data_IF_848241036578
#
_entry.id   IF_848241036578
#
_cell.length_a   1.000
_cell.length_b   1.000
_cell.length_c   1.000
_cell.angle_alpha   90.00
_cell.angle_beta   90.00
_cell.angle_gamma   90.00
#
_symmetry.space_group_name_H-M   'P 1'
#
loop_
_entity.id
_entity.type
_entity.pdbx_description
1 polymer ?
#
# COMPACT_ATOMS: atom_id res chain seq x y z
N UNK A 1 -17.43 30.61 -5.99
CA UNK A 1 -16.08 30.73 -6.79
C UNK A 1 -15.76 28.62 -6.77
N UNK A 2 -15.06 28.72 -7.98
CA UNK A 2 -14.66 27.13 -8.16
C UNK A 2 -13.26 27.30 -8.26
N UNK A 3 -12.71 26.44 -7.92
CA UNK A 3 -11.38 25.88 -8.16
C UNK A 3 -11.16 25.15 -9.25
N UNK A 4 -10.52 25.71 -9.89
CA UNK A 4 -10.24 24.48 -11.33
C UNK A 4 -8.31 23.91 -10.85
N UNK A 5 -8.81 22.82 -10.59
CA UNK A 5 -8.05 21.88 -10.45
C UNK A 5 -7.25 20.80 -11.69
N UNK A 6 -5.96 21.59 -12.74
CA UNK A 6 -5.54 20.74 -13.49
C UNK A 6 -3.94 20.00 -13.46
N UNK A 7 -3.29 19.49 -12.33
CA UNK A 7 -2.33 19.25 -11.85
C UNK A 7 -1.92 18.32 -12.96
N UNK A 8 -1.15 18.18 -13.82
CA UNK A 8 -0.29 16.78 -14.49
C UNK A 8 -0.10 15.75 -13.48
N UNK A 9 -0.74 14.53 -13.78
CA UNK A 9 0.07 13.07 -12.94
C UNK A 9 0.95 12.76 -13.21
N UNK A 10 1.74 13.20 -14.74
CA UNK A 10 3.39 12.80 -14.92
C UNK A 10 3.84 13.91 -14.62
N UNK A 11 4.57 13.69 -13.05
CA UNK A 11 5.94 14.12 -12.19
C UNK A 11 7.18 14.93 -13.78
N UNK A 12 7.25 13.91 -14.56
CA UNK A 12 8.71 13.74 -15.17
C UNK A 12 8.19 12.58 -16.53
N UNK A 13 8.83 12.82 -17.68
CA UNK A 13 8.80 12.21 -18.67
C UNK A 13 10.30 11.80 -19.15
N UNK A 14 11.15 10.88 -19.32
CA UNK A 14 11.96 10.39 -19.60
C UNK A 14 11.74 9.50 -20.91
N UNK A 15 11.67 10.29 -21.80
CA UNK A 15 11.09 9.41 -23.45
C UNK A 15 10.23 8.64 -23.39
N UNK A 16 9.99 7.57 -23.32
CA UNK A 16 8.86 6.30 -23.29
C UNK A 16 8.45 6.39 -22.23
N UNK A 17 9.28 6.54 -20.90
CA UNK A 17 8.72 6.48 -19.44
C UNK A 17 8.57 7.57 -18.77
N UNK A 18 7.37 7.19 -18.04
CA UNK A 18 6.70 8.46 -16.68
C UNK A 18 6.81 7.85 -15.90
N UNK A 19 7.40 9.09 -14.40
CA UNK A 19 6.98 9.16 -13.54
C UNK A 19 5.80 10.08 -12.93
N UNK A 20 5.59 9.36 -12.46
CA UNK A 20 4.40 9.57 -11.84
C UNK A 20 3.95 10.13 -10.27
N UNK A 21 3.44 11.75 -9.74
CA UNK A 21 3.19 11.70 -8.46
C UNK A 21 2.70 10.71 -7.05
N UNK A 22 1.89 9.99 -8.19
CA UNK A 22 1.48 8.57 -7.25
C UNK A 22 2.77 8.14 -7.20
N UNK A 23 3.36 7.33 -7.79
CA UNK A 23 4.63 6.76 -7.70
C UNK A 23 5.48 7.01 -7.07
N UNK A 24 5.86 8.20 -7.03
CA UNK A 24 6.72 8.77 -6.27
C UNK A 24 6.57 9.00 -4.40
N UNK A 25 5.00 9.22 -4.33
CA UNK A 25 4.28 8.98 -3.16
C UNK A 25 4.16 8.08 -2.40
N UNK A 26 4.13 6.66 -3.30
CA UNK A 26 3.55 5.76 -2.96
C UNK A 26 5.14 4.85 -2.53
N UNK A 27 6.07 5.65 -2.94
CA UNK A 27 7.66 4.71 -2.75
C UNK A 27 7.90 5.39 -1.84
N UNK A 28 7.95 6.68 -1.22
CA UNK A 28 8.08 7.69 -0.60
C UNK A 28 7.33 7.37 1.03
N UNK A 29 5.89 6.58 0.68
CA UNK A 29 5.35 6.25 1.84
C UNK A 29 6.09 4.55 2.66
N UNK A 30 6.57 4.09 1.94
CA UNK A 30 7.32 2.74 1.93
C UNK A 30 8.87 3.37 3.01
N UNK A 31 9.47 3.88 2.18
CA UNK A 31 11.18 4.45 2.69
C UNK A 31 10.41 5.17 4.03
N UNK A 32 9.70 6.20 3.77
CA UNK A 32 9.50 6.62 5.31
C UNK A 32 9.03 5.99 6.33
N UNK A 33 7.53 5.15 5.98
CA UNK A 33 7.61 3.99 7.06
C UNK A 33 8.72 3.34 7.52
N UNK A 34 9.43 2.32 6.69
CA UNK A 34 10.78 1.89 6.97
C UNK A 34 11.28 2.64 7.93
N UNK A 35 11.49 4.23 7.54
CA UNK A 35 12.62 5.13 8.46
C UNK A 35 12.51 4.83 9.81
N UNK A 36 10.94 5.09 9.72
CA UNK A 36 10.33 5.01 11.29
C UNK A 36 10.26 4.05 11.69
N UNK A 37 9.81 2.72 11.38
CA UNK A 37 9.85 1.50 11.56
C UNK A 37 10.89 0.93 12.19
N UNK A 38 12.21 1.08 11.77
CA UNK A 38 13.33 0.82 11.86
C UNK A 38 14.31 1.92 13.24
N UNK A 39 13.37 3.09 13.38
CA UNK A 39 13.60 3.16 14.32
C UNK A 39 13.14 3.09 15.72
N UNK A 40 11.56 2.76 15.66
CA UNK A 40 10.93 2.56 16.95
C UNK A 40 11.40 1.15 17.21
N UNK A 41 11.76 -0.14 16.40
CA UNK A 41 12.92 -1.20 16.45
C UNK A 41 13.99 -1.07 17.34
N UNK A 42 14.99 -0.12 17.23
CA UNK A 42 16.30 0.45 17.55
C UNK A 42 16.20 0.66 19.11
N UNK A 43 14.99 1.57 19.04
CA UNK A 43 14.55 2.30 20.37
C UNK A 43 14.27 1.15 21.27
N UNK A 44 13.95 0.11 20.89
CA UNK A 44 13.47 -1.50 21.91
C UNK A 44 14.55 -2.61 21.91
N UNK A 45 15.65 -2.13 21.58
CA UNK A 45 16.80 -3.29 21.08
C UNK A 45 16.27 -4.38 20.40
N UNK A 46 15.40 -3.95 19.55
CA UNK A 46 15.56 -5.01 17.91
C UNK A 46 16.46 -4.36 16.82
N UNK A 47 16.77 -5.43 16.16
CA UNK A 47 17.32 -5.46 14.81
C UNK A 47 16.12 -4.40 13.88
N UNK A 48 17.74 -3.85 13.14
CA UNK A 48 16.80 -3.00 12.33
C UNK A 48 16.25 -4.36 11.09
N UNK A 49 17.14 -5.21 10.48
CA UNK A 49 16.44 -6.09 9.64
C UNK A 49 15.34 -7.04 10.05
N UNK A 50 15.18 -6.52 11.37
CA UNK A 50 13.16 -7.17 11.77
C UNK A 50 12.48 -6.25 11.03
N UNK A 51 12.73 -4.89 10.98
CA UNK A 51 11.44 -3.79 10.63
C UNK A 51 11.73 -4.27 8.98
N UNK A 52 12.81 -4.21 7.99
CA UNK A 52 12.72 -4.84 6.71
C UNK A 52 11.75 -6.26 6.30
N UNK A 53 12.10 -7.07 7.43
CA UNK A 53 11.63 -8.19 7.06
C UNK A 53 9.72 -8.08 7.05
N UNK A 54 9.68 -6.98 8.19
CA UNK A 54 8.09 -7.42 8.33
C UNK A 54 7.92 -5.98 7.52
N UNK A 55 8.49 -5.01 6.68
CA UNK A 55 7.95 -4.49 5.64
C UNK A 55 7.63 -5.49 4.56
N UNK A 56 8.83 -6.17 3.83
CA UNK A 56 8.63 -6.91 2.99
C UNK A 56 7.89 -8.28 2.69
N UNK A 57 7.08 -8.90 4.20
CA UNK A 57 6.68 -10.07 4.17
C UNK A 57 4.83 -8.93 4.34
N UNK A 58 4.87 -7.61 4.81
CA UNK A 58 3.61 -7.49 4.53
C UNK A 58 3.11 -6.55 2.88
N UNK A 59 4.26 -6.27 2.50
CA UNK A 59 4.09 -5.87 0.57
C UNK A 59 3.70 -7.49 -0.04
N UNK A 60 4.75 -8.04 -0.23
CA UNK A 60 4.56 -9.39 -0.77
C UNK A 60 2.58 -10.12 -0.31
N UNK A 61 2.89 -9.98 0.74
CA UNK A 61 1.20 -10.23 1.54
C UNK A 61 0.21 -9.86 0.82
N UNK A 62 0.20 -8.35 1.33
CA UNK A 62 -0.93 -7.24 0.19
C UNK A 62 -0.73 -7.51 -1.19
N UNK A 63 0.20 -7.75 -1.77
CA UNK A 63 -0.11 -7.51 -3.15
C UNK A 63 -0.44 -9.55 -3.72
N UNK A 64 -0.38 -10.10 -2.97
CA UNK A 64 -0.56 -11.74 -3.37
C UNK A 64 -2.59 -11.45 -2.64
N UNK A 65 -2.75 -11.13 -1.50
CA UNK A 65 -3.72 -11.12 -0.97
C UNK A 65 -4.47 -10.20 -1.90
N UNK A 66 -4.35 -9.23 -2.29
CA UNK A 66 -5.46 -8.41 -3.15
C UNK A 66 -5.24 -8.79 -4.66
N UNK A 67 -4.35 -9.54 -5.10
CA UNK A 67 -4.20 -10.40 -6.48
C UNK A 67 -5.62 -11.70 -6.08
N UNK A 68 -4.93 -12.72 -5.21
CA UNK A 68 -6.18 -13.62 -5.04
C UNK A 68 -7.10 -13.19 -4.68
N UNK A 69 -7.51 -12.53 -4.03
CA UNK A 69 -9.15 -11.57 -3.67
C UNK A 69 -9.43 -11.15 -4.94
N UNK A 70 -9.24 -10.68 -5.89
CA UNK A 70 -9.55 -9.86 -6.98
C UNK A 70 -9.90 -11.51 -8.04
N UNK A 71 -9.19 -12.25 -7.82
CA UNK A 71 -9.56 -13.45 -8.27
C UNK A 71 -10.59 -14.03 -8.14
N UNK A 72 -10.50 -14.33 -7.08
CA UNK A 72 -11.61 -15.56 -6.27
C UNK A 72 -12.83 -14.99 -6.40
N UNK A 73 -13.18 -13.41 -6.32
CA UNK A 73 -14.42 -12.76 -5.82
C UNK A 73 -14.80 -11.81 -7.52
N UNK A 74 -14.04 -11.44 -8.15
CA UNK A 74 -14.44 -10.27 -9.41
C UNK A 74 -14.70 -11.66 -10.31
N UNK A 75 -14.10 -12.61 -11.05
CA UNK A 75 -13.68 -13.12 -12.10
C UNK A 75 -13.03 -14.45 -12.27
N UNK A 76 -13.47 -15.57 -11.25
CA UNK A 76 -12.85 -16.60 -10.78
C UNK A 76 -12.57 -17.65 -12.42
N UNK A 77 -13.91 -17.22 -12.94
CA UNK A 77 -14.16 -18.43 -14.02
C UNK A 77 -13.01 -17.81 -15.36
N UNK A 78 -12.53 -16.61 -15.52
CA UNK A 78 -11.78 -16.00 -16.39
C UNK A 78 -10.77 -16.62 -16.45
N UNK A 79 -9.72 -16.45 -14.86
CA UNK A 79 -8.81 -16.85 -14.29
C UNK A 79 -8.46 -18.36 -14.30
N UNK A 80 -9.52 -19.14 -14.02
CA UNK A 80 -9.25 -20.72 -14.03
C UNK A 80 -9.23 -21.05 -15.49
N UNK A 81 -9.56 -20.66 -16.78
CA UNK A 81 -9.78 -20.57 -17.97
C UNK A 81 -8.19 -19.95 -18.06
N UNK A 82 -7.70 -18.99 -17.36
CA UNK A 82 -6.68 -18.72 -18.37
C UNK A 82 -5.60 -18.57 -16.31
N UNK A 83 -4.96 -19.23 -16.31
CA UNK A 83 -4.14 -19.49 -14.91
C UNK A 83 -2.90 -18.20 -14.60
N UNK A 84 -2.12 -18.18 -16.14
CA UNK A 84 -0.83 -17.16 -15.87
C UNK A 84 -1.52 -15.76 -15.56
N UNK A 85 -2.52 -15.40 -16.35
CA UNK A 85 -3.47 -14.43 -16.13
C UNK A 85 -3.46 -13.88 -14.62
N UNK A 86 -3.26 -14.51 -13.42
CA UNK A 86 -3.94 -14.58 -12.14
C UNK A 86 -2.06 -13.82 -11.73
N UNK A 87 -1.08 -14.20 -12.65
CA UNK A 87 0.29 -13.75 -12.07
C UNK A 87 0.56 -11.96 -12.69
N UNK A 88 -0.52 -11.75 -13.33
CA UNK A 88 -0.41 -10.01 -13.74
C UNK A 88 -0.82 -9.01 -13.27
N UNK A 89 -0.18 -8.99 -11.94
CA UNK A 89 -0.62 -7.72 -10.67
C UNK A 89 -0.53 -5.95 -11.85
N UNK A 90 0.32 -5.57 -13.02
CA UNK A 90 0.63 -5.01 -13.57
C UNK A 90 -0.11 -4.51 -14.50
N UNK A 91 -1.11 -5.41 -14.74
CA UNK A 91 -2.80 -5.33 -15.26
C UNK A 91 -3.93 -4.64 -14.74
N UNK A 92 -3.46 -4.37 -13.49
CA UNK A 92 -4.53 -4.08 -12.32
C UNK A 92 -5.64 -4.85 -11.62
N UNK A 93 -6.76 -5.22 -11.39
CA UNK A 93 -7.63 -5.82 -10.68
C UNK A 93 -6.88 -6.50 -9.47
N UNK A 94 -6.33 -5.82 -8.43
CA UNK A 94 -5.89 -5.85 -6.96
C UNK A 94 -7.37 -5.63 -5.97
N UNK A 95 -7.68 -6.26 -5.55
CA UNK A 95 -8.86 -6.02 -4.27
C UNK A 95 -8.16 -5.66 -2.82
N UNK A 96 -8.88 -4.24 -2.55
CA UNK A 96 -8.44 -3.76 -1.77
C UNK A 96 -8.76 -4.43 0.24
N UNK A 97 -9.56 -5.37 -0.19
CA UNK A 97 -10.17 -6.26 1.29
C UNK A 97 -9.03 -7.49 1.45
N UNK A 98 -8.65 -8.01 0.39
CA UNK A 98 -7.53 -9.30 0.01
C UNK A 98 -5.96 -8.19 0.37
N UNK A 99 -6.23 -7.20 -0.04
CA UNK A 99 -4.72 -5.99 0.25
C UNK A 99 -4.72 -6.12 2.03
N UNK A 100 -5.49 -6.11 2.60
CA UNK A 100 -5.50 -5.77 3.81
C UNK A 100 -5.59 -7.54 4.83
N UNK A 101 -6.19 -7.90 4.32
CA UNK A 101 -6.18 -9.23 4.87
C UNK A 101 -4.44 -10.06 4.33
N UNK A 102 -4.16 -10.29 3.70
CA UNK A 102 -2.77 -10.04 2.97
C UNK A 102 -1.67 -9.96 4.02
N UNK A 103 -2.11 -8.17 3.88
CA UNK A 103 -1.09 -7.63 4.94
C UNK A 103 -0.62 -7.60 6.43
N UNK A 104 -2.43 -8.34 6.98
CA UNK A 104 -2.34 -8.38 8.16
C UNK A 104 -1.99 -10.11 8.24
N UNK A 105 -2.04 -11.03 7.82
CA UNK A 105 -0.69 -12.65 7.71
C UNK A 105 0.46 -12.41 7.52
N UNK A 106 0.96 -11.67 6.79
CA UNK A 106 2.36 -10.78 6.45
C UNK A 106 3.12 -10.24 7.70
N UNK A 107 2.09 -9.63 8.68
CA UNK A 107 2.44 -8.99 9.68
C UNK A 107 2.65 -10.20 10.97
N UNK A 108 1.24 -10.91 11.14
CA UNK A 108 1.69 -12.31 11.55
C UNK A 108 2.95 -13.38 11.68
N UNK A 109 3.28 -13.14 10.44
CA UNK A 109 4.04 -14.24 9.98
C UNK A 109 5.53 -13.61 10.32
N UNK A 110 5.66 -12.58 9.98
CA UNK A 110 6.96 -11.55 10.18
C UNK A 110 7.73 -11.42 11.62
N UNK A 111 6.52 -11.26 12.63
CA UNK A 111 6.36 -10.97 13.73
C UNK A 111 6.83 -11.57 15.08
N UNK A 112 5.78 -13.23 14.52
CA UNK A 112 6.91 -14.28 14.71
C UNK A 112 8.29 -14.79 14.66
N UNK A 113 8.43 -14.35 13.22
CA UNK A 113 10.18 -14.82 12.91
C UNK A 113 10.78 -13.86 13.61
N UNK A 114 10.74 -12.62 13.99
CA UNK A 114 11.55 -11.66 14.79
C UNK A 114 11.90 -11.53 15.74
N UNK A 115 10.70 -12.55 16.93
CA UNK A 115 10.49 -12.95 18.14
C UNK A 115 9.42 -13.10 18.46
N UNK A 116 9.50 -15.03 19.08
CA UNK A 116 7.82 -15.86 19.29
C UNK A 116 7.12 -14.73 20.61
N UNK A 117 7.70 -14.36 21.01
CA UNK A 117 7.13 -13.65 22.35
C UNK A 117 6.19 -12.00 21.71
N UNK A 118 6.51 -11.84 20.21
CA UNK A 118 5.74 -10.19 20.03
C UNK A 118 4.54 -10.67 19.78
N UNK A 119 3.63 -10.31 19.83
CA UNK A 119 2.30 -10.47 19.78
C UNK A 119 1.74 -9.35 18.41
N UNK A 120 0.89 -10.05 17.82
CA UNK A 120 0.36 -9.35 16.62
C UNK A 120 -0.09 -8.10 16.85
N UNK A 121 -0.53 -7.88 17.88
CA UNK A 121 -1.05 -6.49 18.77
C UNK A 121 -0.30 -5.49 18.35
N UNK A 122 1.41 -6.12 19.51
CA UNK A 122 2.06 -4.78 19.22
C UNK A 122 2.80 -5.06 18.16
N UNK A 123 2.79 -5.57 17.29
CA UNK A 123 3.59 -5.52 15.43
C UNK A 123 2.59 -4.34 15.13
N UNK A 124 1.25 -4.30 15.01
CA UNK A 124 0.23 -3.82 14.24
C UNK A 124 0.51 -2.06 14.96
N UNK A 125 0.87 -2.09 16.73
CA UNK A 125 0.68 -0.80 16.98
C UNK A 125 2.23 0.01 16.24
N UNK A 126 3.20 -0.74 16.26
CA UNK A 126 4.09 -0.55 15.65
C UNK A 126 4.49 0.19 14.33
N UNK A 127 3.77 -0.82 13.19
CA UNK A 127 2.88 -0.40 11.83
C UNK A 127 1.84 0.80 11.97
N UNK A 128 1.25 0.93 12.62
CA UNK A 128 -0.21 2.24 12.82
C UNK A 128 0.61 3.49 12.13
N UNK A 129 2.20 3.84 12.98
CA UNK A 129 2.50 5.16 12.22
C UNK A 129 2.79 4.97 10.63
N UNK A 130 3.66 3.85 10.39
CA UNK A 130 3.49 3.69 8.62
C UNK A 130 2.85 3.76 8.32
N UNK A 131 1.49 3.12 8.65
CA UNK A 131 0.66 3.25 7.63
C UNK A 131 -0.40 4.18 7.74
N UNK A 132 -0.46 5.01 8.57
CA UNK A 132 -1.14 6.63 8.63
C UNK A 132 -0.17 7.44 7.46
N UNK A 133 0.79 7.43 7.69
CA UNK A 133 1.78 7.98 6.78
C UNK A 133 1.71 7.32 5.22
N UNK A 134 1.29 6.19 5.03
CA UNK A 134 0.92 5.45 3.94
C UNK A 134 -0.38 6.00 3.35
N UNK A 135 -1.55 6.10 4.41
CA UNK A 135 -2.78 6.51 3.87
C UNK A 135 -2.33 8.51 3.53
N UNK A 136 -2.03 8.95 4.28
CA UNK A 136 -1.83 10.39 3.86
C UNK A 136 -0.78 10.58 2.77
N UNK A 137 0.04 9.94 2.31
CA UNK A 137 0.50 10.10 0.64
C UNK A 137 -0.33 9.37 -0.22
N UNK A 138 -0.45 8.47 0.11
CA UNK A 138 -1.98 8.28 -1.05
C UNK A 138 -3.20 8.76 -0.80
N UNK A 139 -3.53 9.76 -0.01
CA UNK A 139 -4.70 10.71 -0.38
C UNK A 139 -4.02 11.63 -1.03
N UNK A 140 -2.81 11.94 -0.63
CA UNK A 140 -2.12 13.44 -1.52
C UNK A 140 -2.11 13.12 -3.05
N UNK A 141 -1.67 11.84 -3.47
CA UNK A 141 -1.50 10.99 -4.59
C UNK A 141 -2.83 11.42 -5.34
N UNK A 142 -4.09 10.66 -4.79
CA UNK A 142 -5.78 10.43 -5.35
C UNK A 142 -5.53 12.35 -5.34
N UNK A 143 -5.40 12.92 -4.58
CA UNK A 143 -5.86 14.54 -4.80
C UNK A 143 -5.19 15.38 -5.98
N UNK A 144 -3.74 14.90 -6.25
CA UNK A 144 -3.11 15.23 -7.68
C UNK A 144 -4.16 14.71 -8.77
N UNK A 145 -3.90 13.06 -8.73
CA UNK A 145 -4.57 12.24 -10.04
C UNK A 145 -6.31 12.94 -9.94
N UNK A 146 -6.88 13.63 -9.27
CA UNK A 146 -8.04 14.30 -9.61
C UNK A 146 -9.01 12.79 -9.03
N UNK A 147 -8.63 11.70 -8.32
CA UNK A 147 -9.37 10.84 -8.07
C UNK A 147 -10.01 11.03 -6.68
N UNK A 148 -11.08 10.60 -6.27
CA UNK A 148 -11.48 9.84 -5.17
C UNK A 148 -12.24 11.47 -4.46
N UNK A 149 -12.43 12.43 -5.68
CA UNK A 149 -12.96 13.45 -5.08
C UNK A 149 -14.49 13.61 -4.34
N UNK A 150 -14.87 14.03 -3.77
CA UNK A 150 -16.03 14.20 -2.56
C UNK A 150 -17.55 14.38 -3.67
N UNK A 151 -18.32 14.89 -3.14
CA UNK A 151 -19.85 15.36 -3.92
C UNK A 151 -19.69 16.84 -4.46
N UNK A 152 -20.33 17.10 -5.32
CA UNK A 152 -20.32 18.52 -5.41
C UNK A 152 -21.22 19.41 -3.94
N UNK A 153 -20.69 20.60 -3.86
CA UNK A 153 -20.88 20.94 -3.07
C UNK A 153 -21.40 22.29 -3.75
N UNK A 154 -23.41 22.92 -3.69
CA UNK A 154 -23.44 23.84 -4.05
C UNK A 154 -23.34 24.67 -3.26
N UNK A 155 -23.09 26.19 -3.87
CA UNK A 155 -23.42 27.22 -2.55
C UNK A 155 -24.86 27.78 -2.42
N UNK A 156 -25.41 27.03 -1.41
CA UNK A 156 -26.76 27.25 -0.80
C UNK A 156 -26.92 27.77 0.31
N UNK A 157 -26.80 29.14 0.01
CA UNK A 157 -27.09 30.37 1.02
C UNK A 157 -28.23 31.40 -0.39
#
# INVERSE_FOLDING_TARGET
MVIHWAVDPVLLRLGPWSVSWYGILFVGAFLLGQAVLSRIFRGQGIAAGHAERLLLHSLVGAIVGARLAHVLFYDPAFYLANPVDILKTWEGGLASHGGVAGLVIGLAFAGRRARPSISLLWVADCVAIPAAIGAAMIRIANFINSEIVGVPTSPAL
#
